data_IF_572261356288
#
_entry.id   IF_572261356288
#
_cell.length_a   1.000
_cell.length_b   1.000
_cell.length_c   1.000
_cell.angle_alpha   90.00
_cell.angle_beta   90.00
_cell.angle_gamma   90.00
#
_symmetry.space_group_name_H-M   'P 1'
#
loop_
_entity.id
_entity.type
_entity.pdbx_description
1 polymer ?
#
# COMPACT_ATOMS: atom_id res chain seq x y z
N UNK A 1 -17.67 -11.19 -16.25
CA UNK A 1 -17.11 -12.38 -15.58
C UNK A 1 -16.64 -13.50 -16.15
N UNK A 2 -15.49 -13.96 -16.30
CA UNK A 2 -15.27 -15.21 -17.20
C UNK A 2 -16.08 -16.59 -17.05
N UNK A 3 -16.56 -17.35 -17.64
CA UNK A 3 -16.81 -18.83 -17.42
C UNK A 3 -15.86 -19.63 -17.46
N UNK A 4 -15.63 -20.29 -16.84
CA UNK A 4 -14.70 -21.30 -16.52
C UNK A 4 -15.38 -22.47 -16.25
N UNK A 5 -15.33 -23.96 -16.46
CA UNK A 5 -15.34 -25.51 -15.95
C UNK A 5 -14.82 -25.51 -14.61
N UNK A 6 -15.69 -25.97 -13.98
CA UNK A 6 -15.79 -26.03 -12.60
C UNK A 6 -17.05 -26.64 -11.46
N UNK A 7 -17.12 -27.02 -10.75
CA UNK A 7 -18.24 -27.26 -10.13
C UNK A 7 -18.55 -26.57 -8.74
N UNK A 8 -19.95 -26.36 -8.50
CA UNK A 8 -20.27 -25.58 -7.16
C UNK A 8 -20.52 -26.32 -6.08
N UNK A 9 -20.16 -27.20 -6.15
CA UNK A 9 -20.20 -28.23 -4.72
C UNK A 9 -19.00 -28.85 -4.46
N UNK A 10 -19.04 -29.36 -2.89
CA UNK A 10 -17.87 -30.03 -2.94
C UNK A 10 -17.74 -31.57 -3.51
N UNK A 11 -16.03 -32.15 -3.40
CA UNK A 11 -16.60 -33.30 -3.78
C UNK A 11 -16.61 -34.59 -3.31
N UNK A 12 -17.45 -35.08 -4.00
CA UNK A 12 -18.44 -36.12 -3.28
C UNK A 12 -19.84 -36.21 -3.37
N UNK A 13 -20.57 -34.68 -3.70
CA UNK A 13 -22.12 -34.88 -3.51
C UNK A 13 -22.32 -34.35 -5.31
N UNK A 14 -21.67 -33.93 -6.16
CA UNK A 14 -21.85 -33.93 -7.40
C UNK A 14 -21.32 -33.22 -7.87
N UNK A 15 -20.20 -34.12 -8.70
CA UNK A 15 -18.87 -33.58 -9.89
C UNK A 15 -19.33 -33.31 -11.52
N UNK A 16 -20.60 -32.91 -10.99
CA UNK A 16 -20.87 -32.56 -13.03
C UNK A 16 -20.46 -31.19 -12.70
N UNK A 17 -19.21 -31.05 -14.00
CA UNK A 17 -18.22 -30.18 -14.24
C UNK A 17 -19.63 -28.98 -15.31
N UNK A 18 -19.62 -27.88 -14.83
CA UNK A 18 -20.61 -27.21 -15.74
C UNK A 18 -19.63 -25.90 -16.07
N UNK A 19 -20.19 -24.75 -16.78
CA UNK A 19 -19.30 -23.68 -16.80
C UNK A 19 -20.15 -22.79 -15.80
N UNK A 20 -19.05 -22.69 -15.03
CA UNK A 20 -19.03 -21.38 -14.03
C UNK A 20 -18.93 -19.86 -13.77
N UNK A 21 -19.30 -19.25 -13.77
CA UNK A 21 -18.60 -17.88 -13.10
C UNK A 21 -17.44 -17.69 -11.98
N UNK A 22 -16.17 -17.32 -12.62
CA UNK A 22 -15.30 -17.33 -12.04
C UNK A 22 -15.78 -16.11 -10.69
N UNK A 23 -16.06 -16.29 -9.14
CA UNK A 23 -16.34 -15.40 -8.19
C UNK A 23 -14.65 -14.82 -8.07
N UNK A 24 -14.08 -14.51 -8.87
CA UNK A 24 -12.92 -13.63 -8.27
C UNK A 24 -13.47 -12.28 -7.29
N UNK A 25 -13.22 -12.72 -5.81
CA UNK A 25 -13.13 -11.59 -4.91
C UNK A 25 -11.81 -11.26 -4.74
N UNK A 26 -11.18 -10.36 -5.31
CA UNK A 26 -10.07 -9.65 -5.84
C UNK A 26 -9.89 -8.40 -5.06
N UNK A 27 -10.14 -8.72 -3.49
CA UNK A 27 -9.66 -7.67 -2.88
C UNK A 27 -8.33 -7.02 -3.50
N UNK A 28 -8.75 -5.65 -2.31
CA UNK A 28 -7.66 -4.73 -2.08
C UNK A 28 -6.08 -5.46 -1.88
N UNK A 29 -6.37 -6.67 -1.11
CA UNK A 29 -4.65 -7.06 -1.11
C UNK A 29 -3.95 -7.76 -2.75
N UNK A 30 -4.96 -7.28 -3.49
CA UNK A 30 -4.09 -7.78 -4.80
C UNK A 30 -3.48 -6.77 -5.84
N UNK A 31 -2.43 -6.63 -5.58
CA UNK A 31 -1.31 -5.54 -6.08
C UNK A 31 -2.05 -5.01 -7.33
N UNK A 32 -1.88 -5.76 -8.43
CA UNK A 32 -2.89 -6.08 -9.69
C UNK A 32 -3.45 -5.04 -9.69
N UNK A 33 -4.70 -4.86 -8.53
CA UNK A 33 -6.08 -3.95 -8.38
C UNK A 33 -5.36 -2.87 -7.86
N UNK A 34 -4.95 -2.58 -6.95
CA UNK A 34 -4.29 -1.39 -6.16
C UNK A 34 -3.62 -0.55 -7.15
N UNK A 35 -2.63 -1.40 -8.09
CA UNK A 35 -2.19 -0.83 -8.80
C UNK A 35 -2.60 0.07 -9.91
N UNK A 36 -4.20 -0.26 -10.43
CA UNK A 36 -4.56 -0.01 -11.73
C UNK A 36 -5.49 0.63 -10.83
N UNK A 37 -6.13 1.55 -9.87
CA UNK A 37 -6.33 2.44 -9.08
C UNK A 37 -5.19 3.72 -8.40
N UNK A 38 -4.13 3.53 -8.51
CA UNK A 38 -3.06 4.20 -7.73
C UNK A 38 -2.16 4.64 -8.85
N UNK A 39 -1.28 5.92 -8.93
CA UNK A 39 -0.72 5.99 -9.69
C UNK A 39 0.58 7.18 -8.97
N UNK A 40 1.65 6.88 -8.98
CA UNK A 40 2.95 7.05 -8.22
C UNK A 40 3.90 7.78 -9.36
N UNK A 41 4.73 8.88 -9.01
CA UNK A 41 5.23 9.51 -9.54
C UNK A 41 6.83 10.31 -8.82
N UNK A 42 7.91 10.08 -9.15
CA UNK A 42 8.80 11.13 -9.08
C UNK A 42 8.35 12.30 -9.07
N UNK A 43 7.85 13.13 -8.75
CA UNK A 43 8.22 14.90 -9.34
C UNK A 43 8.96 15.11 -9.71
N UNK A 44 10.17 15.56 -8.50
CA UNK A 44 11.33 16.40 -8.41
C UNK A 44 12.26 15.34 -7.07
N UNK A 45 13.29 15.36 -7.87
CA UNK A 45 14.93 14.98 -7.39
C UNK A 45 16.03 15.98 -7.27
N UNK A 46 16.40 16.96 -6.09
CA UNK A 46 17.28 17.55 -6.01
C UNK A 46 18.47 17.22 -4.98
N UNK A 47 19.52 17.16 -5.42
CA UNK A 47 20.80 15.91 -4.78
C UNK A 47 21.71 17.09 -3.99
N UNK A 48 21.91 16.88 -2.72
CA UNK A 48 23.37 17.51 -2.49
C UNK A 48 24.17 16.80 -2.19
N UNK A 49 25.65 17.21 -1.46
CA UNK A 49 26.55 16.24 -1.04
C UNK A 49 26.31 15.18 -0.10
N UNK A 50 25.31 15.40 0.71
CA UNK A 50 25.06 14.32 1.59
C UNK A 50 23.32 13.95 1.56
N UNK A 51 22.55 14.67 1.27
CA UNK A 51 21.05 14.54 1.18
C UNK A 51 20.67 14.63 -0.51
N UNK A 52 19.48 13.94 -0.65
CA UNK A 52 18.66 13.87 -1.39
C UNK A 52 17.20 14.43 -1.08
N UNK A 53 16.41 16.01 -1.44
CA UNK A 53 15.04 16.03 -1.64
C UNK A 53 14.21 15.44 -2.80
N UNK A 54 13.44 14.67 -2.21
CA UNK A 54 12.55 14.20 -3.02
C UNK A 54 10.75 14.36 -2.92
N UNK A 55 10.62 15.00 -4.06
CA UNK A 55 9.31 14.99 -4.07
C UNK A 55 8.58 14.23 -4.96
N UNK A 56 7.57 13.34 -4.36
CA UNK A 56 6.96 12.19 -4.80
C UNK A 56 5.23 12.59 -4.79
N UNK A 57 4.87 12.60 -5.84
CA UNK A 57 3.19 12.39 -6.07
C UNK A 57 2.24 10.62 -6.35
N UNK A 58 1.27 10.91 -5.02
CA UNK A 58 0.43 9.87 -5.47
C UNK A 58 -0.39 10.25 -5.33
N UNK A 59 -1.50 9.66 -6.68
CA UNK A 59 -2.70 9.97 -6.86
C UNK A 59 -3.85 8.86 -7.18
N UNK A 60 -5.08 8.90 -6.51
CA UNK A 60 -5.90 7.66 -6.58
C UNK A 60 -6.72 8.42 -7.80
N UNK A 61 -6.08 7.35 -9.17
CA UNK A 61 -6.84 7.60 -9.97
C UNK A 61 -7.92 7.32 -10.33
N UNK A 62 -8.45 5.96 -10.23
CA UNK A 62 -9.46 4.90 -10.27
C UNK A 62 -9.97 3.93 -9.35
N UNK A 63 -9.80 4.45 -7.90
CA UNK A 63 -10.40 3.68 -6.88
C UNK A 63 -11.42 5.14 -6.28
N UNK A 64 -12.87 4.44 -6.66
CA UNK A 64 -14.40 4.85 -6.82
C UNK A 64 -14.37 5.59 -4.92
N UNK A 65 -13.54 4.79 -4.12
CA UNK A 65 -13.48 5.49 -2.66
C UNK A 65 -12.12 5.63 -2.11
N UNK A 66 -12.10 6.43 -0.91
CA UNK A 66 -10.66 6.61 -0.01
C UNK A 66 -10.17 5.06 0.22
N UNK A 67 -8.73 5.13 -0.79
CA UNK A 67 -7.78 4.56 -0.41
C UNK A 67 -6.66 4.48 0.25
N UNK A 68 -6.33 3.43 1.08
CA UNK A 68 -7.11 2.33 0.87
C UNK A 68 -8.07 1.66 1.67
N UNK A 69 -9.13 0.86 0.96
CA UNK A 69 -10.64 0.60 1.54
C UNK A 69 -10.57 -0.23 2.25
N UNK A 70 -11.08 -0.76 3.14
CA UNK A 70 -11.92 -1.58 3.85
C UNK A 70 -11.37 -1.21 5.62
N UNK A 71 -11.04 -2.42 6.32
CA UNK A 71 -10.27 -2.35 7.45
C UNK A 71 -9.62 -1.18 7.88
N UNK A 72 -9.64 -0.82 9.16
CA UNK A 72 -8.56 0.37 9.44
C UNK A 72 -6.69 -0.47 10.00
N UNK A 73 -7.39 -1.73 10.22
CA UNK A 73 -6.09 -2.66 10.02
C UNK A 73 -5.15 -2.24 8.59
N UNK A 74 -5.86 -1.68 7.37
CA UNK A 74 -5.38 -2.23 6.09
C UNK A 74 -4.55 -0.50 6.16
N UNK A 75 -3.26 -0.59 5.04
CA UNK A 75 -2.68 0.57 4.74
C UNK A 75 -1.97 0.44 3.56
N UNK A 76 -2.07 1.92 2.78
CA UNK A 76 -1.06 2.21 1.88
C UNK A 76 -0.08 3.00 2.56
N UNK A 77 1.84 2.27 2.04
CA UNK A 77 2.72 3.30 3.07
C UNK A 77 3.39 2.90 1.80
N UNK A 78 3.82 4.68 1.91
CA UNK A 78 4.58 5.60 0.60
C UNK A 78 6.00 5.11 1.26
N UNK A 79 7.01 4.68 0.82
CA UNK A 79 8.60 4.43 1.42
C UNK A 79 9.42 4.92 0.34
N UNK A 80 10.26 5.79 0.99
CA UNK A 80 11.20 6.26 0.36
C UNK A 80 12.65 6.18 0.45
N UNK A 81 13.56 5.84 0.01
CA UNK A 81 15.19 5.13 0.49
C UNK A 81 15.79 5.42 -0.44
N UNK A 82 17.37 4.68 -0.10
CA UNK A 82 18.27 4.99 -1.20
C UNK A 82 18.76 3.74 -1.19
N UNK A 83 18.55 3.30 -3.00
CA UNK A 83 19.79 2.25 -2.69
C UNK A 83 20.96 2.34 -2.99
N UNK A 84 21.41 1.04 -2.46
CA UNK A 84 23.31 1.25 -2.48
C UNK A 84 23.70 0.31 -3.43
N UNK A 85 25.23 0.21 -3.52
CA UNK A 85 26.06 -0.75 -4.40
C UNK A 85 26.21 -2.16 -3.19
N UNK A 86 25.89 -1.59 -1.89
CA UNK A 86 26.58 -3.03 -1.04
C UNK A 86 25.43 -3.36 -0.30
N UNK A 87 24.31 -2.67 0.12
CA UNK A 87 23.11 -2.80 0.78
C UNK A 87 21.61 -3.11 0.81
N UNK A 88 21.51 -2.51 -0.66
CA UNK A 88 20.22 -2.49 -1.12
C UNK A 88 19.64 -1.22 -1.06
N UNK A 89 18.44 -1.08 -0.56
CA UNK A 89 17.24 0.16 0.21
C UNK A 89 17.74 0.50 1.61
N UNK A 90 18.50 1.59 1.43
CA UNK A 90 18.68 2.14 3.14
C UNK A 90 18.18 3.18 3.18
N UNK A 91 18.20 4.08 4.41
CA UNK A 91 17.77 5.42 4.89
C UNK A 91 16.32 5.36 4.64
N UNK A 92 15.64 4.57 4.89
CA UNK A 92 14.00 4.71 4.30
C UNK A 92 13.11 5.76 5.15
N UNK A 93 12.77 6.54 4.41
CA UNK A 93 11.28 7.04 5.08
C UNK A 93 9.79 6.82 5.12
N UNK A 94 8.98 6.99 5.62
CA UNK A 94 7.76 6.39 5.57
C UNK A 94 6.80 7.09 5.64
N UNK A 95 5.38 7.16 4.60
CA UNK A 95 4.31 7.70 5.18
C UNK A 95 2.98 7.05 5.15
N UNK A 96 2.47 6.75 5.78
CA UNK A 96 1.47 5.61 5.85
C UNK A 96 -0.17 6.67 5.57
N UNK A 97 -0.85 5.97 4.52
CA UNK A 97 -2.46 6.05 4.77
C UNK A 97 -2.97 5.21 4.86
N UNK A 98 -3.92 5.63 6.45
CA UNK A 98 -5.24 4.76 6.95
C UNK A 98 -5.86 5.53 7.41
N UNK A 99 -7.23 4.85 7.47
CA UNK A 99 -8.09 5.41 9.16
C UNK A 99 -8.32 4.98 10.22
N UNK A 100 -7.79 5.66 10.89
CA UNK A 100 -7.39 5.18 12.33
C UNK A 100 -8.96 5.37 13.45
N UNK A 101 -9.12 4.23 13.67
CA UNK A 101 -10.40 4.11 14.45
C UNK A 101 -10.22 4.22 16.15
N UNK A 102 -11.39 5.21 16.91
CA UNK A 102 -10.70 5.26 18.80
C UNK A 102 -11.93 4.34 19.21
N UNK A 103 -11.25 3.72 20.52
CA UNK A 103 -12.26 3.27 21.60
C UNK A 103 -12.91 4.37 22.05
N UNK A 104 -14.11 3.84 23.00
CA UNK A 104 -14.73 5.23 23.88
C UNK A 104 -13.65 6.11 24.59
N UNK A 105 -12.19 5.59 24.88
CA UNK A 105 -11.32 6.25 25.71
C UNK A 105 -10.39 6.99 25.07
N UNK A 106 -10.46 7.17 23.43
CA UNK A 106 -9.81 7.78 22.59
C UNK A 106 -8.30 6.84 21.90
N UNK A 107 -8.19 5.84 22.53
CA UNK A 107 -7.33 4.80 22.32
C UNK A 107 -7.69 4.19 21.21
N UNK A 108 -6.40 3.64 19.76
CA UNK A 108 -6.71 3.61 18.64
C UNK A 108 -6.56 2.32 18.68
N UNK A 109 -7.54 1.95 18.17
CA UNK A 109 -8.12 -0.11 17.76
C UNK A 109 -6.89 -0.71 16.77
N UNK A 110 -6.21 -1.91 17.22
CA UNK A 110 -4.83 -2.70 16.67
C UNK A 110 -5.78 -3.44 15.74
N UNK A 111 -6.61 -4.30 16.71
CA UNK A 111 -6.77 -5.63 16.90
C UNK A 111 -8.37 -5.58 16.04
N UNK A 112 -8.61 -6.91 15.06
CA UNK A 112 -9.95 -6.94 13.91
C UNK A 112 -10.96 -6.94 14.60
N UNK A 113 -10.98 -7.94 16.13
CA UNK A 113 -12.36 -7.84 16.89
C UNK A 113 -12.67 -6.91 17.09
N UNK A 114 -11.53 -6.35 17.69
CA UNK A 114 -12.30 -4.92 18.58
C UNK A 114 -13.06 -3.91 17.49
N UNK A 115 -12.73 -3.91 16.43
CA UNK A 115 -12.92 -2.83 15.27
C UNK A 115 -14.49 -2.96 15.28
N UNK A 116 -15.05 -4.19 15.34
CA UNK A 116 -16.75 -4.24 15.61
C UNK A 116 -17.12 -4.39 16.96
N UNK A 117 -16.88 -4.80 18.15
CA UNK A 117 -17.04 -4.14 19.63
C UNK A 117 -16.77 -3.42 20.43
N UNK A 118 -15.76 -2.39 20.18
CA UNK A 118 -15.07 -1.43 20.53
C UNK A 118 -15.15 0.05 19.69
N UNK A 119 -15.32 0.11 18.66
CA UNK A 119 -15.18 1.10 17.87
C UNK A 119 -16.15 2.07 18.05
N UNK A 120 -15.86 3.55 18.75
CA UNK A 120 -16.75 4.61 19.12
C UNK A 120 -16.47 5.79 18.69
N UNK A 121 -15.63 5.80 17.76
CA UNK A 121 -15.05 7.49 16.82
C UNK A 121 -13.88 6.60 15.44
N UNK A 122 -14.12 7.68 14.68
CA UNK A 122 -12.94 7.81 13.62
C UNK A 122 -11.79 8.92 14.33
N UNK A 123 -10.72 8.44 14.35
CA UNK A 123 -9.78 9.35 14.51
C UNK A 123 -8.88 9.74 13.25
N UNK A 124 -7.83 10.09 12.99
CA UNK A 124 -7.22 10.28 11.75
C UNK A 124 -7.81 9.41 11.27
N UNK A 125 -8.02 10.48 9.82
CA UNK A 125 -8.11 10.03 8.04
C UNK A 125 -6.88 10.47 7.01
N UNK A 126 -6.24 9.22 6.80
CA UNK A 126 -5.42 9.82 6.05
C UNK A 126 -5.41 9.17 5.24
N UNK A 127 -6.16 8.47 4.31
CA UNK A 127 -6.90 8.01 2.83
C UNK A 127 -6.54 9.11 2.29
N UNK A 128 -6.34 8.49 0.93
CA UNK A 128 -6.26 9.25 -0.37
C UNK A 128 -7.73 9.22 -0.66
N UNK A 129 -8.84 10.39 -0.99
CA UNK A 129 -9.72 10.26 -1.43
C UNK A 129 -9.84 10.18 -2.87
N UNK A 130 -10.84 9.72 -3.59
CA UNK A 130 -11.00 9.69 -4.86
C UNK A 130 -10.91 10.60 -5.87
N UNK A 131 -9.98 10.47 -6.54
CA UNK A 131 -9.06 11.83 -7.75
C UNK A 131 -8.11 12.70 -6.74
N UNK A 132 -8.09 12.41 -5.66
CA UNK A 132 -7.09 13.12 -4.92
C UNK A 132 -5.53 12.69 -5.47
N UNK A 133 -4.98 13.96 -5.20
CA UNK A 133 -3.45 13.65 -5.80
C UNK A 133 -2.70 14.62 -4.38
N UNK A 134 -1.93 13.71 -3.83
CA UNK A 134 -1.09 14.33 -2.55
C UNK A 134 0.01 14.34 -2.84
N UNK A 135 1.11 15.66 -2.75
CA UNK A 135 2.21 15.55 -2.90
C UNK A 135 3.48 15.45 -1.15
N UNK A 136 4.05 14.60 -1.63
CA UNK A 136 4.64 14.29 -0.30
C UNK A 136 6.25 14.56 -0.42
N UNK A 137 6.81 15.23 0.22
CA UNK A 137 8.28 15.89 0.54
C UNK A 137 8.90 15.26 1.93
N UNK A 138 10.16 14.48 1.21
CA UNK A 138 10.98 13.33 1.66
C UNK A 138 12.58 14.06 1.70
N UNK A 139 13.56 14.14 2.60
CA UNK A 139 14.79 14.06 2.78
C UNK A 139 15.34 13.13 3.50
N UNK A 140 15.85 12.25 2.87
CA UNK A 140 16.80 10.91 2.81
C UNK A 140 18.38 11.32 2.76
N UNK A 141 19.29 10.72 3.57
CA UNK A 141 20.73 11.08 3.52
C UNK A 141 21.60 10.13 2.44
N UNK A 142 22.49 10.50 1.20
CA UNK A 142 22.92 9.73 0.61
C UNK A 142 24.30 9.51 0.68
N UNK A 143 24.55 8.27 0.72
CA UNK A 143 25.66 7.51 1.42
C UNK A 143 26.90 7.58 -0.04
N UNK A 144 28.05 7.22 -0.16
CA UNK A 144 29.20 7.92 -0.83
C UNK A 144 28.84 6.29 -2.07
N UNK A 145 28.49 5.54 -1.77
CA UNK A 145 27.92 4.11 -2.69
C UNK A 145 26.30 4.47 -3.04
N UNK A 146 25.69 5.37 -3.19
CA UNK A 146 24.49 5.71 -3.61
C UNK A 146 24.22 5.43 -4.96
N UNK A 147 23.32 4.64 -5.37
CA UNK A 147 22.85 4.49 -7.01
C UNK A 147 21.98 5.44 -7.77
N UNK A 148 20.97 4.88 -6.35
CA UNK A 148 19.22 5.69 -7.26
C UNK A 148 18.40 5.62 -5.67
N UNK A 149 17.75 6.80 -6.36
CA UNK A 149 16.73 6.67 -5.12
C UNK A 149 15.16 5.36 -5.56
N UNK A 150 15.01 5.04 -4.77
CA UNK A 150 13.57 4.12 -4.62
C UNK A 150 12.73 4.62 -4.28
N UNK A 151 11.54 4.48 -4.54
CA UNK A 151 10.05 5.07 -4.21
C UNK A 151 9.48 3.98 -4.18
N UNK A 152 8.64 3.32 -2.77
CA UNK A 152 7.92 2.15 -3.05
C UNK A 152 6.40 2.37 -2.40
N UNK A 153 5.09 1.96 -3.00
CA UNK A 153 3.99 1.70 -2.70
C UNK A 153 3.74 0.60 -2.52
N UNK A 154 4.14 0.36 -1.08
CA UNK A 154 3.37 -0.61 -0.66
C UNK A 154 1.94 -0.66 0.44
N UNK A 155 1.23 -2.04 -0.01
CA UNK A 155 -0.29 -2.01 0.59
C UNK A 155 0.45 -3.34 2.11
N UNK A 156 -0.28 -2.71 3.12
CA UNK A 156 -0.09 -3.67 4.41
C UNK A 156 -1.32 -3.45 4.95
N UNK A 157 -1.47 -5.27 5.28
CA UNK A 157 -2.69 -5.77 6.00
C UNK A 157 -2.39 -6.17 7.68
N UNK A 158 -2.55 -5.59 8.41
CA UNK A 158 -2.36 -6.31 9.86
C UNK A 158 -3.50 -7.51 10.60
N UNK A 159 -4.41 -7.63 9.78
CA UNK A 159 -5.90 -8.44 10.10
C UNK A 159 -5.52 -9.44 10.56
N UNK A 160 -4.16 -9.95 10.76
CA UNK A 160 -4.07 -11.37 11.06
C UNK A 160 -2.67 -11.23 12.36
N UNK A 161 -3.25 -11.16 13.40
CA UNK A 161 -2.46 -11.05 14.46
C UNK A 161 -1.37 -12.12 14.85
N UNK A 162 -1.61 -13.29 14.38
CA UNK A 162 -0.99 -14.32 14.28
C UNK A 162 0.29 -14.08 13.44
N UNK A 163 0.22 -13.84 12.27
CA UNK A 163 1.30 -13.38 11.07
C UNK A 163 1.81 -12.47 10.63
N UNK A 164 1.37 -11.68 11.94
CA UNK A 164 2.10 -10.25 11.60
C UNK A 164 1.56 -9.30 10.15
N UNK A 165 1.65 -8.03 9.82
CA UNK A 165 1.59 -7.34 8.97
C UNK A 165 2.16 -7.93 7.50
N UNK A 166 1.15 -8.15 6.81
CA UNK A 166 1.54 -8.86 5.56
C UNK A 166 2.23 -7.40 4.44
N UNK A 167 2.66 -7.65 3.74
CA UNK A 167 3.25 -6.35 3.18
C UNK A 167 3.45 -7.10 1.46
N UNK A 168 2.67 -6.03 0.48
CA UNK A 168 2.24 -6.17 -0.78
C UNK A 168 3.35 -5.55 -1.35
N UNK A 169 4.23 -5.51 -2.06
CA UNK A 169 4.48 -4.35 -3.29
C UNK A 169 3.55 -3.94 -4.47
N UNK A 170 2.94 -2.68 -4.41
CA UNK A 170 1.93 -2.38 -5.23
C UNK A 170 2.36 -1.77 -6.64
N UNK A 171 3.74 -0.85 -6.50
CA UNK A 171 4.62 -0.12 -7.49
C UNK A 171 6.12 0.09 -6.90
N UNK A 172 6.52 0.46 -7.77
CA UNK A 172 8.05 1.10 -7.21
C UNK A 172 8.15 2.28 -8.64
N UNK A 173 9.04 3.13 -8.75
CA UNK A 173 9.61 4.12 -8.77
C UNK A 173 11.02 4.72 -8.86
N UNK A 174 11.96 4.40 -9.45
CA UNK A 174 13.62 4.25 -9.71
C UNK A 174 13.59 5.50 -9.77
N UNK A 175 14.90 6.56 -9.88
CA UNK A 175 15.46 7.57 -10.21
C UNK A 175 16.80 7.24 -10.09
N UNK A 176 17.94 7.68 -11.33
CA UNK A 176 19.32 7.12 -11.05
C UNK A 176 20.00 8.54 -10.41
N UNK A 177 21.09 8.58 -9.56
CA UNK A 177 21.55 9.07 -8.68
C UNK A 177 23.22 9.29 -9.97
N UNK A 178 22.83 10.33 -10.87
CA UNK A 178 24.24 10.82 -11.37
C UNK A 178 25.67 10.55 -10.74
N UNK A 179 26.67 9.63 -11.35
CA UNK A 179 27.47 9.70 -10.94
C UNK A 179 28.13 11.59 -10.22
N UNK A 180 29.27 11.08 -9.10
CA UNK A 180 29.84 12.05 -9.14
C UNK A 180 31.29 12.12 -10.25
#
# INVERSE_FOLDING_TARGET
MPLVPGTTVREGLDSTQRRINLHRLVGGSAASQVRRGLDLRIDSLTRSSVSADVQVVLTNTGVGHSAPGGLSTKALVLVVGVETASRGLMHSRERVYRRDLKDAQGRSIAAVQDLFTAAASVGEDTRLKPKESRRERFTVPIPEDAKAIVVRLEYRDASDPKAGPGTTLVTEERRELAGR
#
